data_IF_166360190435
#
_entry.id   IF_166360190435
#
_cell.length_a   1.000
_cell.length_b   1.000
_cell.length_c   1.000
_cell.angle_alpha   90.00
_cell.angle_beta   90.00
_cell.angle_gamma   90.00
#
_symmetry.space_group_name_H-M   'P 1'
#
loop_
_entity.id
_entity.type
_entity.pdbx_description
1 polymer ?
#
# COMPACT_ATOMS: atom_id res chain seq x y z
N UNK A 1 32.63 32.65 -1.00
CA UNK A 1 32.59 31.21 0.10
C UNK A 1 31.38 30.37 -0.70
N UNK A 2 31.75 28.84 -1.29
CA UNK A 2 30.64 28.27 -2.09
C UNK A 2 30.38 27.53 -1.04
N UNK A 3 29.00 27.29 -1.35
CA UNK A 3 27.85 26.32 -0.26
C UNK A 3 28.31 25.22 -0.69
N UNK A 4 28.99 23.91 0.02
CA UNK A 4 29.35 22.85 -0.30
C UNK A 4 27.38 22.31 0.54
N UNK A 5 27.11 21.30 -0.89
CA UNK A 5 25.63 20.56 -0.85
C UNK A 5 26.03 19.66 -0.37
N UNK A 6 26.06 19.06 0.92
CA UNK A 6 25.91 18.15 1.39
C UNK A 6 24.48 17.03 0.72
N UNK A 7 25.69 16.25 0.04
CA UNK A 7 24.75 15.18 -0.98
C UNK A 7 24.20 14.15 0.31
N UNK A 8 23.08 13.73 0.43
CA UNK A 8 22.43 13.42 1.66
C UNK A 8 22.72 11.89 0.35
N UNK A 9 23.44 10.75 1.21
CA UNK A 9 23.22 9.80 0.88
C UNK A 9 21.82 9.26 0.61
N UNK A 10 21.29 8.64 0.18
CA UNK A 10 19.75 7.72 -0.13
C UNK A 10 20.35 6.75 0.89
N UNK A 11 19.38 6.44 1.59
CA UNK A 11 18.82 5.40 2.50
C UNK A 11 18.22 4.15 1.96
N UNK A 12 19.39 2.86 1.73
CA UNK A 12 18.86 1.56 0.97
C UNK A 12 17.69 1.18 1.90
N UNK A 13 17.53 -0.10 1.05
CA UNK A 13 16.36 -0.57 1.93
C UNK A 13 16.56 -1.45 2.80
N UNK A 14 18.09 -2.21 3.08
CA UNK A 14 18.95 -3.06 3.43
C UNK A 14 19.83 -2.59 4.98
N UNK A 15 19.54 -1.20 4.62
CA UNK A 15 19.91 -0.24 5.88
C UNK A 15 18.37 -0.14 6.91
N UNK A 16 17.61 -0.03 6.50
CA UNK A 16 16.50 -0.47 8.02
C UNK A 16 16.91 -1.69 8.83
N UNK A 17 16.34 -1.48 9.72
CA UNK A 17 15.94 -2.04 11.12
C UNK A 17 15.25 -2.93 10.62
N UNK A 18 15.47 -4.99 11.12
CA UNK A 18 15.26 -5.90 10.29
C UNK A 18 13.75 -5.92 10.91
N UNK A 19 13.42 -5.50 11.73
CA UNK A 19 11.68 -5.53 12.67
C UNK A 19 10.98 -4.37 11.48
N UNK A 20 11.65 -3.62 11.25
CA UNK A 20 10.83 -2.16 10.22
C UNK A 20 10.61 -2.80 9.23
N UNK A 21 11.76 -3.59 8.27
CA UNK A 21 11.23 -4.07 7.11
C UNK A 21 9.94 -5.26 7.16
N UNK A 22 10.15 -6.29 8.01
CA UNK A 22 9.27 -7.26 8.35
C UNK A 22 7.66 -6.74 8.80
N UNK A 23 7.62 -5.38 9.71
CA UNK A 23 6.51 -4.55 9.29
C UNK A 23 6.03 -3.98 8.10
N UNK A 24 6.80 -3.53 7.41
CA UNK A 24 5.80 -3.27 6.21
C UNK A 24 5.78 -4.67 5.19
N UNK A 25 6.60 -5.30 5.17
CA UNK A 25 6.23 -6.92 4.30
C UNK A 25 4.98 -7.39 5.08
N UNK A 26 4.82 -7.36 6.11
CA UNK A 26 3.67 -7.91 6.64
C UNK A 26 2.25 -7.03 6.90
N UNK A 27 2.54 -5.97 6.62
CA UNK A 27 1.43 -5.34 6.64
C UNK A 27 0.93 -5.37 4.90
N UNK A 28 1.76 -5.30 3.94
CA UNK A 28 1.83 -5.46 2.80
C UNK A 28 1.22 -6.81 2.24
N UNK A 29 1.55 -7.69 3.21
CA UNK A 29 0.81 -9.04 2.66
C UNK A 29 -0.62 -8.98 3.57
N UNK A 30 -0.56 -8.35 4.83
CA UNK A 30 -2.05 -8.20 4.78
C UNK A 30 -3.13 -7.86 4.17
N UNK A 31 -2.61 -6.59 3.75
CA UNK A 31 -3.44 -6.21 2.42
C UNK A 31 -4.06 -6.91 1.55
N UNK A 32 -2.77 -7.82 0.91
CA UNK A 32 -2.77 -8.63 -0.33
C UNK A 32 -4.31 -9.28 0.30
N UNK A 33 -3.92 -10.43 1.28
CA UNK A 33 -4.86 -11.19 1.90
C UNK A 33 -6.36 -10.63 1.85
N UNK A 34 -6.48 -9.83 2.42
CA UNK A 34 -7.64 -8.86 2.41
C UNK A 34 -8.33 -9.08 1.19
N UNK A 35 -7.83 -8.43 0.39
CA UNK A 35 -8.28 -8.30 -1.53
C UNK A 35 -8.45 -9.65 -1.90
N UNK A 36 -7.87 -10.78 -1.77
CA UNK A 36 -8.54 -11.68 -1.99
C UNK A 36 -9.54 -12.41 -1.45
N UNK A 37 -9.34 -12.63 0.29
CA UNK A 37 -10.56 -12.97 0.26
C UNK A 37 -11.89 -11.99 0.29
N UNK A 38 -11.84 -11.12 -0.11
CA UNK A 38 -12.59 -10.08 -0.66
C UNK A 38 -13.12 -10.57 -1.75
N UNK A 39 -12.24 -10.54 -3.05
CA UNK A 39 -12.50 -11.42 -4.58
C UNK A 39 -12.96 -12.50 -4.65
N UNK A 40 -12.66 -13.26 -3.90
CA UNK A 40 -13.00 -14.60 -3.56
C UNK A 40 -14.39 -14.35 -3.19
N UNK A 41 -14.92 -14.22 -2.15
CA UNK A 41 -15.82 -13.63 -1.49
C UNK A 41 -17.05 -13.23 -2.81
N UNK A 42 -16.65 -12.65 -3.65
CA UNK A 42 -17.58 -11.82 -4.91
C UNK A 42 -17.47 -12.69 -5.57
N UNK A 43 -16.74 -13.29 -6.03
CA UNK A 43 -16.65 -14.65 -6.81
C UNK A 43 -18.19 -15.41 -6.07
N UNK A 44 -17.98 -16.22 -5.60
CA UNK A 44 -18.48 -17.14 -5.31
C UNK A 44 -19.95 -16.84 -4.31
N UNK A 45 -20.04 -16.01 -3.65
CA UNK A 45 -21.71 -15.31 -3.44
C UNK A 45 -22.26 -14.86 -4.86
N UNK A 46 -24.00 -14.60 -5.08
CA UNK A 46 -25.06 -14.37 -5.48
C UNK A 46 -24.91 -13.14 -5.48
N UNK A 47 -25.00 -12.27 -6.64
CA UNK A 47 -24.87 -10.79 -6.44
C UNK A 47 -26.15 -10.10 -5.77
N UNK A 48 -27.37 -11.12 -5.24
CA UNK A 48 -28.73 -10.98 -4.65
C UNK A 48 -28.33 -10.73 -2.48
N UNK A 49 -27.54 -10.95 -2.77
CA UNK A 49 -27.18 -10.55 -1.16
C UNK A 49 -25.56 -9.98 -1.01
N UNK A 50 -25.33 -9.06 -1.75
CA UNK A 50 -24.38 -8.08 -2.07
C UNK A 50 -24.93 -6.52 -2.07
N UNK A 51 -24.72 -5.86 -0.60
CA UNK A 51 -25.28 -4.44 -0.96
C UNK A 51 -24.25 -3.62 -2.30
N UNK A 52 -24.99 -3.17 -3.19
CA UNK A 52 -24.53 -2.93 -4.20
C UNK A 52 -23.66 -3.88 -5.09
N UNK A 53 -22.85 -3.22 -6.42
CA UNK A 53 -22.49 -4.06 -7.36
C UNK A 53 -20.94 -4.35 -7.11
N UNK A 54 -20.89 -5.33 -7.62
CA UNK A 54 -19.32 -6.48 -7.27
C UNK A 54 -18.59 -5.68 -7.56
N UNK A 55 -18.25 -4.31 -9.03
CA UNK A 55 -17.65 -3.48 -9.60
C UNK A 55 -16.98 -2.18 -8.38
N UNK A 56 -17.72 -1.84 -7.58
CA UNK A 56 -17.60 -0.88 -6.28
C UNK A 56 -16.98 -1.40 -5.36
N UNK A 57 -17.13 -2.25 -4.62
CA UNK A 57 -16.14 -3.23 -3.27
C UNK A 57 -14.69 -2.98 -3.92
N UNK A 58 -14.45 -3.86 -5.87
CA UNK A 58 -13.44 -3.52 -5.89
C UNK A 58 -12.50 -2.49 -6.27
N UNK A 59 -13.37 -1.53 -6.43
CA UNK A 59 -12.61 0.02 -6.71
C UNK A 59 -12.10 0.54 -5.02
N UNK A 60 -13.35 0.42 -4.18
CA UNK A 60 -12.98 0.52 -2.44
C UNK A 60 -11.84 0.24 -2.21
N UNK A 61 -11.17 -1.03 -2.09
CA UNK A 61 -10.12 -1.28 -2.10
C UNK A 61 -8.89 -0.90 -2.59
N UNK A 62 -9.18 -0.20 -3.63
CA UNK A 62 -7.53 0.72 -4.15
C UNK A 62 -7.30 1.63 -3.02
N UNK A 63 -8.73 2.39 -2.39
CA UNK A 63 -8.36 3.76 -1.80
C UNK A 63 -7.47 3.57 -0.98
N UNK A 64 -7.42 2.65 -0.07
CA UNK A 64 -6.13 2.44 1.43
C UNK A 64 -4.68 2.19 0.47
N UNK A 65 -4.80 2.41 -0.54
CA UNK A 65 -3.07 2.44 -1.40
C UNK A 65 -2.83 2.98 -2.00
N UNK A 66 -3.88 4.12 -1.66
CA UNK A 66 -3.78 6.03 -2.53
C UNK A 66 -2.97 6.89 -1.49
N UNK A 67 -3.37 6.42 0.15
CA UNK A 67 -3.12 7.55 0.89
C UNK A 67 -1.25 7.33 1.05
N UNK A 68 -0.87 5.88 1.35
CA UNK A 68 0.64 5.77 1.19
C UNK A 68 1.20 5.78 0.04
N UNK A 69 0.74 5.70 -1.23
CA UNK A 69 1.37 5.73 -2.88
C UNK A 69 1.59 7.74 -2.74
N UNK A 70 0.46 8.27 -2.43
CA UNK A 70 0.35 9.40 -3.00
C UNK A 70 1.90 10.43 -1.89
N UNK A 71 1.58 10.00 -0.32
CA UNK A 71 2.79 10.28 0.28
C UNK A 71 4.21 10.14 -0.16
N UNK A 72 4.39 8.76 -0.93
CA UNK A 72 5.78 8.18 -1.54
C UNK A 72 6.31 9.27 -2.95
N UNK A 73 4.89 9.49 -3.60
CA UNK A 73 5.04 9.57 -4.67
C UNK A 73 5.03 11.22 -4.69
N UNK A 74 3.85 11.94 -3.94
CA UNK A 74 4.26 13.66 -3.60
C UNK A 74 4.63 14.38 -1.99
N UNK A 75 4.40 13.34 -1.66
CA UNK A 75 5.01 14.04 0.23
C UNK A 75 6.22 13.81 0.43
N UNK A 76 7.38 12.76 -0.45
CA UNK A 76 8.66 12.49 -0.28
C UNK A 76 9.70 13.75 -0.58
N UNK A 77 9.51 14.68 -0.09
CA UNK A 77 10.92 15.95 -0.38
C UNK A 77 11.89 14.87 -0.39
N UNK A 78 13.15 15.44 -1.25
CA UNK A 78 14.18 14.76 -1.00
C UNK A 78 15.12 15.02 0.06
#
# INVERSE_FOLDING_TARGET
MKSEIHKTKGMKWSDLDPAAQACVVGLAAAEVIEKLTTWHFIYHRPAEKTRGPKWMWYLLSFINVIGPAAYFLCGRKK
#
